data_IF_861301026116
#
_entry.id   IF_861301026116
#
_cell.length_a   1.000
_cell.length_b   1.000
_cell.length_c   1.000
_cell.angle_alpha   90.00
_cell.angle_beta   90.00
_cell.angle_gamma   90.00
#
_symmetry.space_group_name_H-M   'P 1'
#
loop_
_entity.id
_entity.type
_entity.pdbx_description
1 polymer ?
#
# COMPACT_ATOMS: atom_id res chain seq x y z
N UNK A 1 -2.51 -29.25 -10.46
CA UNK A 1 -1.41 -28.12 -9.75
C UNK A 1 -1.43 -28.67 -8.69
N UNK A 2 -0.13 -28.36 -8.15
CA UNK A 2 0.30 -28.99 -6.70
C UNK A 2 0.29 -28.47 -5.97
N UNK A 3 -0.26 -28.53 -4.80
CA UNK A 3 -0.76 -27.48 -3.36
C UNK A 3 -0.39 -28.12 -2.09
N UNK A 4 0.12 -27.85 -1.06
CA UNK A 4 0.30 -28.51 -0.53
C UNK A 4 -0.29 -27.69 1.15
N UNK A 5 -1.63 -28.48 1.77
CA UNK A 5 -2.65 -27.41 2.43
C UNK A 5 -2.32 -28.13 3.88
N UNK A 6 -2.40 -27.28 4.81
CA UNK A 6 -2.24 -27.68 6.25
C UNK A 6 -3.13 -28.81 6.98
N UNK A 7 -3.46 -29.28 7.84
CA UNK A 7 -4.04 -30.39 8.29
C UNK A 7 -5.55 -29.98 8.58
N UNK A 8 -5.42 -28.52 9.41
CA UNK A 8 -6.79 -27.89 9.33
C UNK A 8 -7.54 -27.92 7.85
N UNK A 9 -6.48 -27.14 6.87
CA UNK A 9 -7.28 -26.44 5.97
C UNK A 9 -7.89 -27.82 5.26
N UNK A 10 -7.16 -29.58 5.27
CA UNK A 10 -7.53 -30.07 4.78
C UNK A 10 -8.85 -30.66 5.13
N UNK A 11 -8.89 -30.66 6.31
CA UNK A 11 -10.20 -31.34 7.20
C UNK A 11 -11.27 -30.68 6.96
N UNK A 12 -11.50 -28.94 6.85
CA UNK A 12 -12.46 -27.79 6.34
C UNK A 12 -13.04 -28.42 5.06
N UNK A 13 -12.17 -28.59 4.28
CA UNK A 13 -12.61 -28.64 2.79
C UNK A 13 -12.87 -29.90 2.52
N UNK A 14 -12.49 -31.31 3.07
CA UNK A 14 -13.17 -32.61 3.16
C UNK A 14 -14.51 -32.47 3.86
N UNK A 15 -15.20 -31.68 4.74
CA UNK A 15 -16.07 -31.55 5.43
C UNK A 15 -17.09 -30.95 4.49
N UNK A 16 -16.63 -29.73 3.72
CA UNK A 16 -17.39 -29.49 2.89
C UNK A 16 -18.17 -29.77 1.51
N UNK A 17 -16.40 -30.63 1.49
CA UNK A 17 -17.40 -31.71 0.23
C UNK A 17 -17.99 -33.03 0.84
N UNK A 18 -18.30 -33.48 1.97
CA UNK A 18 -18.86 -34.33 2.56
C UNK A 18 -20.62 -33.93 2.99
N UNK A 19 -20.50 -32.47 3.04
CA UNK A 19 -21.90 -32.06 3.37
C UNK A 19 -22.05 -31.31 1.78
N UNK A 20 -21.94 -31.99 0.99
CA UNK A 20 -22.75 -31.59 -0.33
C UNK A 20 -22.23 -30.23 -1.04
N UNK A 21 -21.88 -29.49 -0.24
CA UNK A 21 -21.04 -28.28 -0.86
C UNK A 21 -20.65 -27.70 -2.02
N UNK A 22 -19.40 -29.07 -2.27
CA UNK A 22 -18.72 -28.69 -3.43
C UNK A 22 -18.59 -30.19 -4.04
N UNK A 23 -18.89 -30.44 -5.50
CA UNK A 23 -18.75 -31.74 -6.32
C UNK A 23 -17.28 -32.43 -6.11
N UNK A 24 -15.80 -31.57 -5.72
CA UNK A 24 -14.95 -32.73 -5.69
C UNK A 24 -13.82 -31.11 -4.55
N UNK A 25 -13.07 -31.93 -3.85
CA UNK A 25 -11.86 -31.27 -3.53
C UNK A 25 -11.20 -30.16 -4.17
N UNK A 26 -11.28 -30.27 -5.45
CA UNK A 26 -10.84 -29.43 -6.38
C UNK A 26 -11.99 -28.67 -6.95
N UNK A 27 -13.22 -28.55 -7.12
CA UNK A 27 -14.20 -27.79 -7.11
C UNK A 27 -14.55 -26.66 -5.77
N UNK A 28 -14.25 -27.11 -4.81
CA UNK A 28 -13.83 -26.64 -3.42
C UNK A 28 -12.85 -25.44 -3.15
N UNK A 29 -11.34 -26.01 -3.70
CA UNK A 29 -10.30 -24.73 -3.89
C UNK A 29 -10.41 -24.50 -5.02
N UNK A 30 -11.25 -24.58 -6.63
CA UNK A 30 -11.36 -23.72 -7.20
C UNK A 30 -11.87 -22.50 -6.78
N UNK A 31 -13.10 -22.95 -6.03
CA UNK A 31 -13.93 -21.81 -5.68
C UNK A 31 -13.27 -21.08 -4.94
N UNK A 32 -12.34 -21.52 -3.70
CA UNK A 32 -11.97 -20.38 -2.73
C UNK A 32 -11.00 -19.54 -3.40
N UNK A 33 -10.44 -20.31 -4.72
CA UNK A 33 -9.22 -19.31 -5.14
C UNK A 33 -9.99 -18.32 -6.01
N UNK A 34 -11.14 -18.24 -6.43
CA UNK A 34 -12.57 -17.20 -7.03
C UNK A 34 -12.51 -15.92 -5.90
N UNK A 35 -12.69 -16.33 -4.85
CA UNK A 35 -13.23 -15.86 -3.78
C UNK A 35 -11.62 -15.16 -3.18
N UNK A 36 -11.35 -15.57 -3.14
CA UNK A 36 -9.69 -15.24 -2.99
C UNK A 36 -9.10 -14.12 -4.26
N UNK A 37 -9.63 -14.47 -5.22
CA UNK A 37 -9.52 -13.41 -6.66
C UNK A 37 -10.07 -12.04 -6.22
N UNK A 38 -11.04 -12.34 -5.91
CA UNK A 38 -12.13 -11.14 -5.82
C UNK A 38 -11.90 -10.25 -4.46
N UNK A 39 -11.49 -11.10 -3.25
CA UNK A 39 -11.37 -10.27 -2.18
C UNK A 39 -9.80 -9.61 -2.93
N UNK A 40 -9.10 -10.47 -3.00
CA UNK A 40 -7.80 -9.42 -3.79
C UNK A 40 -8.08 -8.30 -4.50
N UNK A 41 -9.17 -8.43 -5.39
CA UNK A 41 -9.66 -7.39 -6.57
C UNK A 41 -10.20 -5.40 -5.77
N UNK A 42 -11.22 -6.46 -5.01
CA UNK A 42 -11.52 -5.44 -3.77
C UNK A 42 -10.97 -4.93 -2.85
N UNK A 43 -9.72 -5.47 -2.44
CA UNK A 43 -8.76 -4.73 -1.47
C UNK A 43 -8.18 -4.08 -2.25
N UNK A 44 -7.76 -4.12 -3.47
CA UNK A 44 -6.83 -3.16 -4.63
C UNK A 44 -7.80 -2.01 -4.84
N UNK A 45 -9.03 -2.04 -4.78
CA UNK A 45 -9.97 -1.14 -5.18
C UNK A 45 -10.14 0.04 -4.20
N UNK A 46 -10.30 -0.50 -2.75
CA UNK A 46 -10.27 0.82 -2.23
C UNK A 46 -9.15 1.70 -1.81
N UNK A 47 -7.90 1.24 -2.30
CA UNK A 47 -6.88 2.73 -2.49
C UNK A 47 -7.28 3.46 -3.68
N UNK A 48 -8.16 4.38 -3.27
CA UNK A 48 -8.59 5.41 -4.39
C UNK A 48 -7.26 5.78 -5.37
N UNK A 49 -7.21 5.58 -6.17
CA UNK A 49 -6.23 6.20 -7.24
C UNK A 49 -5.29 7.58 -6.83
N UNK A 50 -5.83 8.52 -5.98
CA UNK A 50 -5.84 9.80 -5.59
C UNK A 50 -4.85 9.05 -4.74
N UNK A 51 -5.01 8.68 -3.80
CA UNK A 51 -4.52 8.18 -2.51
C UNK A 51 -3.39 7.23 -3.01
N UNK A 52 -3.07 6.58 -3.69
CA UNK A 52 -1.96 5.69 -4.34
C UNK A 52 -1.35 6.78 -5.34
N UNK A 53 -1.72 7.62 -5.93
CA UNK A 53 -0.57 8.59 -6.56
C UNK A 53 0.22 9.57 -5.21
N UNK A 54 -0.79 9.72 -4.24
CA UNK A 54 -0.08 10.73 -2.89
C UNK A 54 1.05 9.79 -2.15
N UNK A 55 0.61 8.29 -1.79
CA UNK A 55 1.59 7.38 -1.47
C UNK A 55 3.13 7.42 -2.69
N UNK A 56 3.25 7.05 -3.61
CA UNK A 56 3.99 7.23 -4.86
C UNK A 56 4.64 8.45 -4.78
N UNK A 57 4.35 9.75 -4.52
CA UNK A 57 4.82 10.86 -4.54
C UNK A 57 5.31 10.85 -3.10
N UNK A 58 4.63 10.78 -1.87
CA UNK A 58 5.58 10.82 -0.60
C UNK A 58 6.89 10.11 -0.53
N UNK A 59 6.52 8.64 -1.21
CA UNK A 59 7.84 7.76 -0.78
C UNK A 59 9.44 8.28 -1.75
N UNK A 60 8.96 8.60 -3.09
CA UNK A 60 10.01 9.69 -3.93
C UNK A 60 10.20 10.83 -3.02
N UNK A 61 9.71 11.65 -2.30
CA UNK A 61 10.24 12.48 -1.37
C UNK A 61 11.26 12.44 -0.53
N UNK A 62 10.30 11.28 0.38
CA UNK A 62 11.38 10.48 1.47
C UNK A 62 12.76 9.84 1.09
N UNK A 63 12.87 9.51 -0.44
CA UNK A 63 14.10 8.56 -0.58
C UNK A 63 15.12 9.77 -1.13
N UNK A 64 14.26 11.16 -1.42
CA UNK A 64 15.37 12.27 -2.17
C UNK A 64 15.91 12.89 -0.69
N UNK A 65 14.99 12.55 0.48
CA UNK A 65 15.34 13.86 1.67
C UNK A 65 16.71 12.61 2.07
N UNK A 66 16.29 11.37 2.33
CA UNK A 66 17.44 10.19 2.48
C UNK A 66 18.74 10.56 2.01
N UNK A 67 18.70 10.71 0.93
CA UNK A 67 19.88 10.86 -0.10
C UNK A 67 20.72 12.21 -0.19
N UNK A 68 19.79 13.42 0.20
CA UNK A 68 20.36 14.44 0.70
C UNK A 68 21.35 14.53 2.02
N UNK A 69 19.73 14.13 2.95
CA UNK A 69 20.82 14.01 4.05
C UNK A 69 22.16 12.89 4.37
N UNK A 70 22.24 11.85 3.24
CA UNK A 70 23.22 11.46 3.66
C UNK A 70 24.32 11.92 2.54
N UNK A 71 24.55 12.62 1.83
CA UNK A 71 25.12 14.17 0.99
C UNK A 71 25.43 14.81 2.15
N UNK A 72 25.14 15.48 3.52
CA UNK A 72 25.33 16.38 4.31
C UNK A 72 23.93 17.46 4.18
N UNK A 73 23.45 17.18 2.98
CA UNK A 73 22.21 18.75 2.20
C UNK A 73 21.38 18.65 3.56
N UNK A 74 21.82 18.98 4.80
CA UNK A 74 20.57 19.29 5.55
C UNK A 74 20.64 20.68 5.79
N UNK A 75 19.60 21.17 6.44
CA UNK A 75 19.41 22.63 7.05
C UNK A 75 19.29 22.63 8.38
N UNK A 76 19.49 23.37 9.16
CA UNK A 76 19.68 23.75 10.40
C UNK A 76 18.04 24.42 10.46
N UNK A 77 17.27 24.04 11.87
CA UNK A 77 16.05 24.75 11.54
C UNK A 77 15.93 26.18 11.76
N UNK A 78 16.78 26.85 12.56
CA UNK A 78 16.75 28.61 12.93
C UNK A 78 17.24 29.07 11.46
N UNK A 79 18.22 28.35 10.48
CA UNK A 79 18.24 29.10 8.86
C UNK A 79 16.86 29.10 8.04
N UNK A 80 16.52 27.33 8.07
CA UNK A 80 15.42 27.41 7.48
C UNK A 80 13.80 28.68 7.66
N UNK A 81 14.10 29.08 9.01
CA UNK A 81 12.95 29.72 9.74
C UNK A 81 13.29 31.05 9.39
N UNK A 82 14.49 31.36 8.93
CA UNK A 82 14.97 32.94 8.62
C UNK A 82 14.64 32.62 7.18
N UNK A 83 15.40 32.06 6.34
CA UNK A 83 14.68 31.91 4.64
C UNK A 83 13.22 31.59 4.56
N UNK A 84 12.54 31.32 5.57
CA UNK A 84 10.77 31.37 5.41
C UNK A 84 10.43 32.65 5.54
N UNK A 85 10.72 33.06 6.85
CA UNK A 85 10.68 34.83 6.84
C UNK A 85 10.81 35.64 5.73
N UNK A 86 11.59 35.84 5.33
CA UNK A 86 12.59 36.52 4.27
C UNK A 86 11.35 36.16 2.92
N UNK A 87 11.19 34.64 2.66
CA UNK A 87 10.48 34.39 1.69
C UNK A 87 8.93 35.43 1.81
N UNK A 88 8.71 34.95 2.90
CA UNK A 88 7.32 35.63 3.02
C UNK A 88 7.37 37.41 2.87
N UNK A 89 8.36 37.75 3.53
CA UNK A 89 8.78 39.72 3.33
C UNK A 89 8.61 39.87 2.05
N UNK A 90 9.37 39.22 1.16
CA UNK A 90 9.56 39.45 0.09
C UNK A 90 8.38 39.39 -0.74
N UNK A 91 7.63 38.31 -0.52
CA UNK A 91 6.18 38.33 -1.33
C UNK A 91 5.45 39.15 -0.94
N UNK A 92 5.28 39.84 0.43
CA UNK A 92 4.61 41.10 1.07
C UNK A 92 5.28 42.73 0.13
N UNK A 93 6.44 42.85 -0.10
CA UNK A 93 7.14 43.96 -0.68
C UNK A 93 6.89 43.98 -1.99
N UNK A 94 6.44 42.71 -3.19
CA UNK A 94 6.28 42.63 -4.41
C UNK A 94 4.96 42.56 -4.75
N UNK A 95 4.05 42.39 -3.68
CA UNK A 95 2.57 42.34 -3.88
C UNK A 95 1.78 43.68 -3.68
N UNK A 96 2.75 45.11 -3.26
CA UNK A 96 2.53 46.01 -3.09
C UNK A 96 2.85 47.20 -4.31
#
# INVERSE_FOLDING_TARGET
MQITLSSQQSKILESLCQQGGYLSLEDAIDNALVLLADEIKSHNSEEKPEYLAWVSQTRLKIEEGVQASARGEVLEANEVLARLRNKVETAKAVSR
#
